data_IF_433368787890
#
_entry.id   IF_433368787890
#
_cell.length_a   1.000
_cell.length_b   1.000
_cell.length_c   1.000
_cell.angle_alpha   90.00
_cell.angle_beta   90.00
_cell.angle_gamma   90.00
#
_symmetry.space_group_name_H-M   'P 1'
#
loop_
_entity.id
_entity.type
_entity.pdbx_description
1 polymer ?
#
# COMPACT_ATOMS: atom_id res chain seq x y z
N UNK A 1 -23.45 5.55 -31.02
CA UNK A 1 -23.74 5.77 -30.00
C UNK A 1 -23.57 5.84 -28.64
N UNK A 2 -23.02 6.97 -28.33
CA UNK A 2 -22.40 6.94 -27.13
C UNK A 2 -23.24 6.69 -25.32
N UNK A 3 -22.43 5.80 -24.52
CA UNK A 3 -23.12 5.80 -22.94
C UNK A 3 -22.08 6.15 -22.30
N UNK A 4 -22.12 7.24 -22.24
CA UNK A 4 -21.06 7.83 -21.14
C UNK A 4 -21.56 7.78 -19.43
N UNK A 5 -21.43 6.72 -19.02
CA UNK A 5 -21.52 6.64 -17.39
C UNK A 5 -21.28 7.77 -16.49
N UNK A 6 -22.24 7.99 -16.15
CA UNK A 6 -21.53 9.98 -15.22
C UNK A 6 -21.01 8.97 -14.05
N UNK A 7 -19.56 9.83 -14.14
CA UNK A 7 -18.93 9.86 -12.79
C UNK A 7 -19.48 10.66 -11.81
N UNK A 8 -20.06 9.82 -10.77
CA UNK A 8 -20.83 9.91 -9.59
C UNK A 8 -20.50 11.62 -9.16
N UNK A 9 -20.88 12.78 -9.26
CA UNK A 9 -21.06 13.82 -8.49
C UNK A 9 -19.61 13.78 -7.13
N UNK A 10 -18.26 14.47 -7.60
CA UNK A 10 -18.03 15.37 -6.32
C UNK A 10 -18.29 16.49 -6.18
N UNK A 11 -19.83 16.76 -5.53
CA UNK A 11 -20.16 17.86 -5.50
C UNK A 11 -19.56 18.94 -3.92
N UNK A 12 -18.96 19.88 -4.56
CA UNK A 12 -18.11 20.77 -3.55
C UNK A 12 -18.52 21.18 -2.06
N UNK A 13 -17.90 20.25 -1.17
CA UNK A 13 -17.95 21.16 0.28
C UNK A 13 -16.70 21.59 0.57
N UNK A 14 -16.50 22.86 0.89
CA UNK A 14 -15.16 23.75 1.27
C UNK A 14 -14.53 23.13 2.74
N UNK A 15 -13.47 22.73 2.47
CA UNK A 15 -11.90 23.05 3.91
C UNK A 15 -12.29 22.60 5.05
N UNK A 16 -11.74 21.54 5.47
CA UNK A 16 -11.27 21.70 6.79
C UNK A 16 -12.00 20.99 8.02
N UNK A 17 -13.10 20.38 7.62
CA UNK A 17 -13.81 19.68 8.78
C UNK A 17 -14.86 18.43 8.69
N UNK A 18 -14.46 17.77 7.77
CA UNK A 18 -15.16 16.30 7.49
C UNK A 18 -14.72 15.28 8.03
N UNK A 19 -13.14 15.58 7.79
CA UNK A 19 -12.10 14.12 8.77
C UNK A 19 -12.54 14.44 10.50
N UNK A 20 -13.29 13.59 11.01
CA UNK A 20 -12.43 12.79 11.96
C UNK A 20 -13.84 12.28 12.87
N UNK A 21 -14.94 12.96 12.94
CA UNK A 21 -15.60 11.93 14.37
C UNK A 21 -16.71 12.04 14.26
N UNK A 22 -17.99 12.46 13.36
CA UNK A 22 -19.37 12.61 13.33
C UNK A 22 -20.47 11.65 12.84
N UNK A 23 -19.89 10.77 11.92
CA UNK A 23 -20.34 10.00 11.32
C UNK A 23 -20.53 8.61 11.15
N UNK A 24 -19.51 8.16 11.99
CA UNK A 24 -19.38 6.52 12.09
C UNK A 24 -19.15 5.85 10.35
N UNK A 25 -18.78 6.49 9.70
CA UNK A 25 -18.52 6.19 8.25
C UNK A 25 -17.01 5.53 8.02
N UNK A 26 -17.30 4.21 7.13
CA UNK A 26 -16.18 3.55 6.88
C UNK A 26 -15.22 3.96 5.27
N UNK A 27 -14.39 5.08 5.62
CA UNK A 27 -13.80 5.48 4.82
C UNK A 27 -12.51 4.85 4.33
N UNK A 28 -11.59 3.71 5.54
CA UNK A 28 -10.83 3.53 5.08
C UNK A 28 -10.81 2.40 3.79
N UNK A 29 -11.07 2.14 2.95
CA UNK A 29 -11.75 1.26 1.88
C UNK A 29 -11.12 2.42 0.60
N UNK A 30 -12.14 3.54 0.44
CA UNK A 30 -11.99 4.55 -0.46
C UNK A 30 -10.45 5.12 0.10
N UNK A 31 -9.80 5.17 1.11
CA UNK A 31 -8.71 6.01 1.32
C UNK A 31 -7.40 5.21 0.97
N UNK A 32 -7.63 3.97 0.57
CA UNK A 32 -6.90 2.54 0.21
C UNK A 32 -6.60 3.13 -1.40
N UNK A 33 -8.05 2.95 -1.89
CA UNK A 33 -7.80 2.99 -3.47
C UNK A 33 -7.34 4.05 -3.98
N UNK A 34 -7.39 5.27 -3.03
CA UNK A 34 -6.87 6.31 -3.59
C UNK A 34 -5.30 7.25 -2.70
N UNK A 35 -4.89 6.22 -2.34
CA UNK A 35 -3.29 6.21 -1.12
C UNK A 35 -2.12 6.44 -2.84
N UNK A 36 -1.91 7.64 -2.73
CA UNK A 36 -0.99 7.76 -3.66
C UNK A 36 0.53 6.87 -3.45
N UNK A 37 0.42 6.18 -2.87
CA UNK A 37 1.76 5.22 -2.77
C UNK A 37 1.68 3.62 -3.21
N UNK A 38 0.30 3.31 -3.23
CA UNK A 38 -0.47 2.46 -3.53
C UNK A 38 -0.75 1.67 -5.21
N UNK A 39 0.82 1.78 -5.74
CA UNK A 39 0.52 1.47 -7.45
C UNK A 39 1.04 0.74 -8.33
N UNK A 40 0.56 -0.68 -6.89
CA UNK A 40 0.14 -1.77 -7.84
C UNK A 40 -0.78 -2.43 -6.85
N UNK A 41 -1.81 -3.26 -7.21
CA UNK A 41 -2.83 -3.94 -6.65
C UNK A 41 -3.11 -5.39 -7.42
N UNK A 42 -3.34 -6.32 -7.31
CA UNK A 42 -3.85 -7.83 -7.31
C UNK A 42 -5.14 -7.85 -6.35
N UNK A 43 -5.65 -8.67 -7.54
CA UNK A 43 -7.47 -8.81 -6.97
C UNK A 43 -8.03 -10.38 -7.45
N UNK A 44 -8.64 -11.15 -6.51
CA UNK A 44 -8.88 -12.20 -6.78
C UNK A 44 -10.64 -12.27 -6.66
N UNK A 45 -11.77 -12.88 -7.06
CA UNK A 45 -12.80 -13.30 -7.12
C UNK A 45 -12.98 -14.99 -6.42
N UNK A 46 -14.26 -15.13 -5.55
CA UNK A 46 -14.40 -16.50 -5.66
C UNK A 46 -16.01 -16.39 -5.29
N UNK A 47 -16.53 -17.16 -6.12
CA UNK A 47 -18.52 -17.75 -6.22
C UNK A 47 -18.31 -18.70 -4.98
N UNK A 48 -19.82 -18.39 -3.99
CA UNK A 48 -20.21 -19.37 -3.16
C UNK A 48 -21.57 -19.75 -4.20
N UNK A 49 -21.67 -20.94 -4.60
CA UNK A 49 -22.93 -21.24 -5.87
C UNK A 49 -24.18 -21.54 -4.58
N UNK A 50 -23.67 -22.14 -3.39
CA UNK A 50 -24.88 -22.41 -2.20
C UNK A 50 -25.52 -21.03 -1.82
N UNK A 51 -24.97 -20.03 -1.70
CA UNK A 51 -24.97 -18.35 -1.38
C UNK A 51 -25.66 -17.63 -2.73
N UNK A 52 -24.87 -18.12 -3.35
CA UNK A 52 -25.10 -16.99 -4.93
C UNK A 52 -24.17 -15.99 -4.23
N UNK A 53 -22.99 -15.72 -3.79
CA UNK A 53 -22.51 -14.53 -3.32
C UNK A 53 -21.26 -14.90 -4.24
N UNK A 54 -20.60 -13.02 -4.74
CA UNK A 54 -19.22 -13.28 -5.22
C UNK A 54 -18.88 -12.72 -3.96
N UNK A 55 -17.16 -13.58 -3.66
CA UNK A 55 -16.74 -12.56 -2.80
C UNK A 55 -15.34 -11.98 -3.57
N UNK A 56 -15.25 -10.73 -3.58
CA UNK A 56 -13.71 -10.04 -4.32
C UNK A 56 -13.01 -9.89 -2.95
N UNK A 57 -11.76 -9.95 -3.62
CA UNK A 57 -10.22 -9.37 -2.63
C UNK A 57 -9.58 -8.75 -3.08
N UNK A 58 -9.34 -7.93 -3.04
CA UNK A 58 -8.03 -6.96 -3.77
C UNK A 58 -7.07 -6.57 -2.26
N UNK A 59 -5.39 -6.67 -2.97
CA UNK A 59 -3.89 -6.48 -2.26
C UNK A 59 -3.84 -5.55 -2.77
N UNK A 60 -3.30 -4.69 -2.05
CA UNK A 60 -2.42 -3.96 -2.62
C UNK A 60 -0.97 -3.55 -2.06
N UNK A 61 0.00 -3.55 -3.08
CA UNK A 61 1.36 -3.20 -2.94
C UNK A 61 2.10 -2.86 -1.15
N UNK A 62 1.30 -1.50 -1.26
CA UNK A 62 1.23 -0.88 -0.10
C UNK A 62 0.09 -0.55 0.60
N UNK A 63 0.07 -0.63 1.82
CA UNK A 63 -0.59 -0.65 3.20
C UNK A 63 -1.72 0.60 3.11
N UNK A 64 -2.45 1.18 3.55
CA UNK A 64 -2.79 2.33 4.05
C UNK A 64 -2.27 2.77 5.06
N UNK A 65 -1.27 3.69 5.34
CA UNK A 65 -0.55 4.24 6.40
C UNK A 65 -1.50 5.60 6.96
N UNK A 66 -2.11 6.54 6.21
CA UNK A 66 -2.85 7.66 6.84
C UNK A 66 -3.89 7.52 5.95
N UNK A 67 -4.77 7.43 6.90
CA UNK A 67 -6.31 7.76 6.56
C UNK A 67 -6.85 9.02 5.64
N UNK A 68 -6.12 10.27 7.05
CA UNK A 68 -6.51 11.76 6.76
C UNK A 68 -6.19 12.36 5.75
N UNK A 69 -4.75 11.91 5.36
CA UNK A 69 -4.27 11.78 3.86
C UNK A 69 -3.63 11.43 2.93
N UNK A 70 -4.44 10.40 2.20
CA UNK A 70 -3.99 9.06 1.36
C UNK A 70 -3.38 9.86 0.11
N UNK A 71 -3.40 11.11 0.11
CA UNK A 71 -2.25 11.93 -1.09
C UNK A 71 -1.93 13.28 -0.85
N UNK A 72 -0.67 13.80 -0.97
CA UNK A 72 -0.57 14.98 -1.03
C UNK A 72 -1.77 15.96 -2.08
N UNK A 73 -2.00 17.35 -1.23
CA UNK A 73 -2.92 17.88 -2.23
C UNK A 73 -2.07 19.12 -2.92
N UNK A 74 -2.65 19.17 -4.04
CA UNK A 74 -1.75 20.10 -4.84
C UNK A 74 -2.02 19.83 -6.53
N UNK A 75 -0.79 20.81 -6.84
CA UNK A 75 -1.69 20.15 -8.89
C UNK A 75 -1.07 18.68 -9.34
N UNK A 76 -1.52 18.08 -10.23
CA UNK A 76 -0.98 17.02 -10.76
C UNK A 76 -0.03 17.06 -11.12
N UNK A 77 1.06 16.01 -10.32
CA UNK A 77 2.30 15.62 -10.87
C UNK A 77 3.27 16.63 -10.06
N UNK A 78 2.89 17.52 -9.49
CA UNK A 78 3.51 18.18 -8.74
C UNK A 78 5.23 17.91 -8.14
N UNK A 79 4.73 16.93 -7.54
CA UNK A 79 5.89 16.33 -6.94
C UNK A 79 6.37 14.52 -7.45
N UNK A 80 6.61 14.31 -8.42
CA UNK A 80 7.17 13.44 -9.22
C UNK A 80 7.60 13.52 -10.22
N UNK A 81 9.16 12.82 -10.57
CA UNK A 81 9.98 12.83 -11.94
C UNK A 81 9.53 12.41 -12.92
N UNK A 82 8.47 11.30 -12.92
CA UNK A 82 7.59 11.10 -14.57
C UNK A 82 6.01 11.06 -14.04
N UNK A 83 5.38 11.70 -15.27
CA UNK A 83 4.14 12.27 -14.76
C UNK A 83 3.74 11.34 -16.15
N UNK A 84 2.56 10.37 -15.96
CA UNK A 84 2.12 10.02 -16.84
C UNK A 84 0.82 10.42 -16.80
N UNK A 85 0.30 11.20 -18.39
CA UNK A 85 -1.10 11.45 -19.04
C UNK A 85 -1.33 12.92 -18.28
N UNK A 86 -0.30 13.55 -17.58
CA UNK A 86 -0.41 15.03 -17.08
C UNK A 86 -1.21 14.67 -15.73
N UNK A 87 -1.46 13.49 -15.50
CA UNK A 87 -2.42 13.12 -14.30
C UNK A 87 -1.36 12.33 -13.38
N UNK A 88 -1.28 11.39 -13.16
CA UNK A 88 -0.70 10.49 -12.55
C UNK A 88 1.06 10.29 -12.38
N UNK A 89 1.67 10.22 -11.48
CA UNK A 89 2.92 9.80 -10.84
C UNK A 89 3.38 8.48 -11.43
N UNK A 90 4.14 7.83 -12.40
CA UNK A 90 4.65 6.41 -12.09
C UNK A 90 5.99 6.28 -12.12
N UNK A 91 6.17 5.09 -11.86
CA UNK A 91 7.37 4.70 -11.05
C UNK A 91 7.61 3.64 -11.59
N UNK A 92 6.51 2.72 -11.80
CA UNK A 92 6.47 0.70 -12.54
C UNK A 92 7.45 0.47 -11.50
N UNK A 93 7.49 0.62 -10.01
CA UNK A 93 8.06 -0.01 -9.24
C UNK A 93 7.32 -0.11 -7.79
N UNK A 94 7.67 -1.31 -7.42
CA UNK A 94 7.53 -1.79 -6.09
C UNK A 94 8.64 -1.71 -4.92
N UNK A 95 8.79 -1.54 -3.97
CA UNK A 95 9.60 -1.11 -2.94
C UNK A 95 9.47 -2.42 -1.78
N UNK A 96 10.05 -3.48 -1.94
CA UNK A 96 9.94 -4.56 -0.59
C UNK A 96 10.38 -4.23 0.64
N UNK A 97 10.38 -5.47 1.31
CA UNK A 97 10.73 -5.23 3.06
C UNK A 97 11.02 -3.86 3.11
N UNK A 98 9.56 -3.70 3.49
CA UNK A 98 9.00 -2.01 4.03
C UNK A 98 10.06 -0.94 3.32
N UNK A 99 10.98 -1.04 2.17
CA UNK A 99 11.26 0.43 1.46
C UNK A 99 10.44 1.03 0.89
N UNK A 100 10.36 2.37 0.74
CA UNK A 100 9.55 3.41 0.50
C UNK A 100 9.83 3.56 -0.85
N UNK A 101 9.06 4.22 -1.86
CA UNK A 101 9.00 4.54 -2.76
C UNK A 101 9.23 5.77 -3.15
N UNK A 102 10.30 6.09 -3.40
CA UNK A 102 10.45 8.32 -3.78
C UNK A 102 9.72 8.70 -5.36
N UNK A 103 9.01 8.68 -5.16
CA UNK A 103 8.40 9.14 -6.55
C UNK A 103 8.72 10.31 -7.55
N UNK A 104 9.76 11.16 -6.35
CA UNK A 104 10.39 12.37 -7.21
C UNK A 104 11.64 11.65 -8.42
N UNK A 105 12.18 10.40 -7.39
CA UNK A 105 13.87 9.59 -8.28
C UNK A 105 13.18 8.71 -8.81
N UNK A 106 11.56 7.42 -8.47
CA UNK A 106 11.88 6.79 -8.58
C UNK A 106 12.40 5.67 -8.18
N UNK A 107 13.23 5.61 -7.08
CA UNK A 107 13.86 4.91 -6.15
C UNK A 107 13.18 4.40 -5.17
N UNK A 108 13.38 3.08 -4.37
CA UNK A 108 13.58 2.35 -3.28
C UNK A 108 14.09 3.35 -2.20
N UNK A 109 14.04 3.50 -1.17
CA UNK A 109 14.86 4.23 0.09
C UNK A 109 14.64 3.00 1.33
N UNK A 110 15.19 2.36 0.94
CA UNK A 110 15.30 0.62 1.85
C UNK A 110 15.95 1.13 3.04
N UNK A 111 15.25 0.47 3.84
CA UNK A 111 15.67 0.41 5.62
C UNK A 111 16.92 -0.28 5.60
N UNK A 112 18.22 0.43 6.44
CA UNK A 112 19.20 -0.39 6.58
C UNK A 112 19.55 -2.06 7.07
N UNK A 113 18.53 -2.88 6.97
CA UNK A 113 18.51 -4.05 6.30
C UNK A 113 18.26 -4.43 5.65
N UNK A 114 17.88 -3.93 4.43
CA UNK A 114 17.52 -4.27 3.18
C UNK A 114 18.50 -3.85 2.30
N UNK A 115 18.58 -3.85 0.51
CA UNK A 115 19.31 -3.67 -0.25
C UNK A 115 19.04 -4.24 -2.13
N UNK A 116 19.66 -3.44 -2.43
CA UNK A 116 18.77 -3.67 -4.04
C UNK A 116 18.10 -2.32 -4.83
N UNK A 117 17.70 -2.37 -5.85
CA UNK A 117 16.94 -1.42 -6.45
C UNK A 117 15.43 -1.64 -6.11
N UNK A 118 14.48 -2.63 -5.47
CA UNK A 118 13.46 -2.91 -4.91
C UNK A 118 13.57 -3.24 -3.41
N UNK A 119 14.79 -3.29 -2.99
CA UNK A 119 14.94 -4.14 -1.57
C UNK A 119 14.84 -5.30 -1.14
N UNK A 120 15.07 -6.06 -2.73
CA UNK A 120 14.77 -7.43 -2.67
C UNK A 120 15.80 -8.19 -1.64
N UNK A 121 16.92 -8.03 -1.04
CA UNK A 121 18.00 -8.37 -0.65
C UNK A 121 17.80 -8.11 0.66
N UNK A 122 17.83 -8.98 1.84
CA UNK A 122 17.81 -8.98 3.70
C UNK A 122 19.16 -9.24 3.76
N UNK A 123 19.33 -8.18 4.80
CA UNK A 123 20.93 -8.37 5.65
C UNK A 123 20.55 -9.31 6.41
N UNK A 124 20.52 -10.43 6.87
CA UNK A 124 20.46 -11.50 7.49
C UNK A 124 21.58 -11.61 8.52
N UNK A 125 22.49 -10.83 8.97
CA UNK A 125 22.99 -10.87 10.14
C UNK A 125 22.29 -9.62 10.88
N UNK A 126 21.06 -9.17 10.33
CA UNK A 126 20.59 -8.61 11.75
C UNK A 126 19.23 -9.37 12.31
N UNK A 127 18.95 -9.25 13.28
CA UNK A 127 18.32 -9.57 14.59
C UNK A 127 16.65 -9.37 14.18
N UNK A 128 15.24 -10.10 14.38
CA UNK A 128 14.23 -10.14 13.89
C UNK A 128 13.92 -8.74 14.36
N UNK A 129 14.07 -8.40 15.86
CA UNK A 129 14.07 -7.37 16.45
C UNK A 129 14.44 -5.77 15.73
N UNK A 130 15.88 -6.05 14.99
CA UNK A 130 16.01 -4.82 14.27
C UNK A 130 14.98 -4.68 12.78
N UNK A 131 14.18 -6.00 12.15
CA UNK A 131 13.46 -5.72 11.40
C UNK A 131 12.22 -5.38 11.71
N UNK A 132 11.91 -4.97 12.81
CA UNK A 132 11.03 -4.90 13.72
C UNK A 132 9.64 -5.74 14.14
N UNK A 133 10.10 -6.52 14.33
CA UNK A 133 9.58 -8.35 14.69
C UNK A 133 9.15 -7.26 16.21
N UNK A 134 7.69 -7.46 16.25
CA UNK A 134 7.33 -6.95 17.71
C UNK A 134 7.07 -8.51 18.72
N UNK A 135 7.14 -8.40 19.83
CA UNK A 135 7.37 -9.57 20.94
C UNK A 135 6.00 -10.70 20.75
N UNK A 136 4.69 -9.84 20.50
CA UNK A 136 3.40 -10.37 20.06
C UNK A 136 3.63 -10.86 18.95
N UNK A 137 4.51 -11.25 17.44
CA UNK A 137 4.50 -12.01 16.99
C UNK A 137 4.70 -13.55 17.05
N UNK A 138 4.00 -14.66 16.17
CA UNK A 138 4.28 -16.03 16.82
C UNK A 138 4.22 -16.71 15.30
N UNK A 139 5.03 -17.52 15.84
CA UNK A 139 5.64 -18.55 14.38
C UNK A 139 4.68 -19.33 13.33
N UNK A 140 3.14 -18.74 14.02
CA UNK A 140 2.04 -19.35 13.05
C UNK A 140 1.73 -18.28 11.90
N UNK A 141 2.17 -17.02 12.52
CA UNK A 141 1.82 -15.52 11.46
C UNK A 141 2.97 -15.08 10.84
N UNK A 142 3.84 -16.31 10.47
CA UNK A 142 4.61 -16.66 9.23
C UNK A 142 3.12 -16.92 7.89
N UNK A 143 2.44 -17.41 8.02
CA UNK A 143 1.30 -17.34 6.88
C UNK A 143 1.22 -16.22 6.43
N UNK A 144 1.16 -14.62 7.10
CA UNK A 144 0.81 -13.76 6.41
C UNK A 144 2.31 -13.03 5.86
N UNK A 145 1.88 -12.70 4.75
CA UNK A 145 3.33 -12.12 3.35
C UNK A 145 3.98 -11.07 4.60
N UNK A 146 3.36 -10.04 5.52
CA UNK A 146 3.99 -8.93 5.65
C UNK A 146 5.17 -9.06 7.31
N UNK A 147 4.77 -10.56 7.75
CA UNK A 147 5.41 -10.58 8.90
C UNK A 147 6.67 -11.84 8.83
N UNK A 148 6.79 -12.24 7.68
CA UNK A 148 7.48 -12.93 6.77
C UNK A 148 9.03 -12.02 7.22
N UNK A 149 8.95 -10.90 6.10
CA UNK A 149 10.17 -9.61 5.63
C UNK A 149 9.86 -9.32 7.40
N UNK A 150 9.45 -9.04 8.37
CA UNK A 150 9.19 -8.37 9.38
C UNK A 150 9.78 -9.01 10.31
N UNK A 151 9.89 -10.26 10.42
CA UNK A 151 10.60 -11.57 11.70
C UNK A 151 11.25 -12.49 10.36
N UNK A 152 12.17 -12.23 9.68
CA UNK A 152 12.93 -13.17 8.75
C UNK A 152 13.60 -14.29 9.22
N UNK A 153 13.86 -14.33 10.35
CA UNK A 153 14.70 -15.63 11.02
C UNK A 153 13.38 -16.35 11.22
N UNK A 154 12.51 -16.00 12.58
CA UNK A 154 11.70 -16.72 13.36
C UNK A 154 10.69 -17.24 12.08
N UNK A 155 10.71 -16.67 10.74
CA UNK A 155 9.84 -17.22 10.07
C UNK A 155 10.98 -17.96 8.75
N UNK A 156 12.05 -18.36 8.54
CA UNK A 156 13.24 -19.37 7.83
C UNK A 156 13.32 -18.24 6.55
N UNK A 157 12.99 -17.00 6.73
CA UNK A 157 13.53 -16.05 5.34
C UNK A 157 15.25 -15.89 5.27
N UNK A 158 15.41 -16.09 6.77
CA UNK A 158 17.26 -15.66 7.35
C UNK A 158 17.18 -17.10 7.97
N UNK A 159 18.69 -17.88 7.91
CA UNK A 159 19.19 -18.33 8.50
C UNK A 159 20.35 -18.35 9.43
N UNK A 160 20.84 -18.50 10.45
CA UNK A 160 22.10 -17.86 11.23
C UNK A 160 22.96 -19.29 10.88
#
# INVERSE_FOLDING_TARGET
>A
MNQLGEMLSCHGSTKKQILNTALGKVVGHYTQVVNSEAIKIGCGGAINDNSKTIIIACNYGVGQSNIENPYKTGSPCSNCGNCFNETLCNCNKLCQNFGVLDLLTCKCNCPGYASGDECENLNCNKTDQEYGCQALDKLDWCVFSNIKPACPHMCGLCTL
#
